data_IF_939339135773
#
_entry.id   IF_939339135773
#
_cell.length_a   1.000
_cell.length_b   1.000
_cell.length_c   1.000
_cell.angle_alpha   90.00
_cell.angle_beta   90.00
_cell.angle_gamma   90.00
#
_symmetry.space_group_name_H-M   'P 1'
#
loop_
_entity.id
_entity.type
_entity.pdbx_description
1 polymer ?
#
# COMPACT_ATOMS: atom_id res chain seq x y z
N UNK A 1 5.01 38.47 21.83
CA UNK A 1 6.17 38.00 21.33
C UNK A 1 6.69 38.75 20.21
N UNK A 2 7.91 39.15 20.23
CA UNK A 2 8.31 39.64 19.00
C UNK A 2 7.85 39.88 17.78
N UNK A 3 7.50 40.49 16.22
CA UNK A 3 7.89 40.12 15.21
C UNK A 3 8.71 39.42 14.69
N UNK A 4 9.89 39.78 15.08
CA UNK A 4 11.36 39.31 14.81
C UNK A 4 11.87 37.66 14.81
N UNK A 5 10.97 37.68 16.24
CA UNK A 5 11.11 35.62 16.70
C UNK A 5 10.39 35.12 15.72
N UNK A 6 9.08 35.66 15.01
CA UNK A 6 8.32 34.66 14.58
C UNK A 6 9.01 34.32 12.78
N UNK A 7 9.03 35.69 12.34
CA UNK A 7 10.09 35.88 11.27
C UNK A 7 11.30 34.91 11.33
N UNK A 8 12.49 34.59 12.02
CA UNK A 8 13.00 33.85 12.42
C UNK A 8 12.04 32.33 12.29
N UNK A 9 11.32 32.06 12.96
CA UNK A 9 11.18 30.68 13.25
C UNK A 9 10.61 30.58 11.45
N UNK A 10 10.05 31.33 10.78
CA UNK A 10 9.43 31.20 9.54
C UNK A 10 10.22 30.30 8.45
N UNK A 11 11.57 31.97 8.90
CA UNK A 11 13.14 31.41 7.74
C UNK A 11 13.34 30.26 8.21
N UNK A 12 13.16 30.26 9.43
CA UNK A 12 14.07 28.20 9.56
C UNK A 12 13.19 27.37 9.16
N UNK A 13 12.17 27.12 9.39
CA UNK A 13 11.11 26.06 8.90
C UNK A 13 11.36 26.01 7.03
N UNK A 14 11.39 26.87 6.63
CA UNK A 14 11.38 27.49 5.14
C UNK A 14 13.03 26.76 4.86
N UNK A 15 13.91 27.17 5.60
CA UNK A 15 15.53 26.91 5.29
C UNK A 15 15.74 25.17 5.65
N UNK A 16 15.47 24.83 6.76
CA UNK A 16 15.32 23.40 6.98
C UNK A 16 14.16 22.73 5.93
N UNK A 17 13.50 22.80 5.47
CA UNK A 17 12.89 22.42 4.05
C UNK A 17 13.90 22.07 2.69
N UNK A 18 14.93 23.00 2.81
CA UNK A 18 15.70 22.93 1.38
C UNK A 18 16.80 21.47 1.87
N UNK A 19 16.84 20.98 3.08
CA UNK A 19 17.91 20.00 3.56
C UNK A 19 17.90 19.07 3.68
N UNK A 20 16.49 18.35 3.43
CA UNK A 20 16.20 16.67 3.86
C UNK A 20 14.85 16.39 3.08
N UNK A 21 14.80 16.08 2.18
CA UNK A 21 14.20 15.46 1.61
C UNK A 21 12.96 14.56 1.96
N UNK A 22 11.44 14.72 1.86
CA UNK A 22 10.72 14.37 2.60
C UNK A 22 10.61 13.63 4.01
N UNK A 23 9.61 13.88 4.76
CA UNK A 23 8.37 14.11 5.11
C UNK A 23 6.98 15.07 4.57
N UNK A 24 7.64 16.71 4.29
CA UNK A 24 7.04 18.04 5.16
C UNK A 24 6.06 18.27 4.07
N UNK A 25 5.14 17.55 2.87
CA UNK A 25 4.16 18.07 2.69
C UNK A 25 2.83 18.33 3.48
N UNK A 26 2.53 17.45 4.36
CA UNK A 26 2.02 18.05 5.82
C UNK A 26 2.26 19.35 6.16
N UNK A 27 3.44 19.14 6.74
CA UNK A 27 3.69 20.30 7.79
C UNK A 27 3.89 21.25 6.75
N UNK A 28 4.24 21.48 5.87
CA UNK A 28 3.96 23.00 5.14
C UNK A 28 2.50 23.44 5.36
N UNK A 29 1.39 22.29 5.03
CA UNK A 29 -0.35 22.78 5.03
C UNK A 29 -0.55 23.66 6.45
N UNK A 30 0.13 22.94 7.67
CA UNK A 30 -0.58 23.22 8.73
C UNK A 30 0.03 24.23 8.75
N UNK A 31 1.69 24.78 8.76
CA UNK A 31 2.23 26.37 8.79
C UNK A 31 1.32 27.08 7.65
N UNK A 32 0.89 26.93 6.81
CA UNK A 32 0.43 27.80 5.78
C UNK A 32 -1.13 28.14 6.63
N UNK A 33 -2.00 27.23 7.07
CA UNK A 33 -2.85 27.40 7.90
C UNK A 33 -3.10 28.09 9.09
N UNK A 34 -1.87 27.86 9.80
CA UNK A 34 -1.59 28.71 10.84
C UNK A 34 -1.60 30.52 10.32
N UNK A 35 -0.83 30.51 9.73
CA UNK A 35 -0.62 32.09 9.27
C UNK A 35 -1.86 32.90 8.73
N UNK A 36 -2.67 31.99 8.08
CA UNK A 36 -4.06 32.21 7.39
C UNK A 36 -4.91 32.51 8.41
N UNK A 37 -4.99 31.41 10.17
CA UNK A 37 -5.74 32.03 10.95
C UNK A 37 -4.61 33.17 12.32
N UNK A 38 -3.94 33.28 11.64
CA UNK A 38 -2.95 34.34 12.06
C UNK A 38 -3.10 35.94 11.72
N UNK A 39 -3.19 35.77 10.83
CA UNK A 39 -3.87 37.13 10.09
C UNK A 39 -5.54 37.46 10.20
N UNK A 40 -6.15 36.42 10.72
CA UNK A 40 -7.70 36.40 10.77
C UNK A 40 -8.01 36.71 12.10
N UNK A 41 -6.80 36.62 13.01
CA UNK A 41 -6.63 37.47 14.12
C UNK A 41 -5.88 38.60 14.40
N UNK A 42 -5.26 38.97 13.29
CA UNK A 42 -4.89 40.42 13.24
C UNK A 42 -3.24 40.23 13.91
N UNK A 43 -2.55 38.69 14.04
CA UNK A 43 -1.16 39.09 14.81
C UNK A 43 -0.18 38.84 13.52
N UNK A 44 -0.67 38.83 12.35
CA UNK A 44 0.44 39.05 11.18
C UNK A 44 -0.30 40.46 10.45
N UNK A 45 0.44 41.15 9.77
CA UNK A 45 -0.04 42.20 8.75
C UNK A 45 -0.78 41.49 7.34
N UNK A 46 0.10 40.61 7.12
CA UNK A 46 0.43 39.62 5.86
C UNK A 46 0.35 38.43 5.66
N UNK A 47 0.12 37.83 4.72
CA UNK A 47 0.62 36.36 4.84
C UNK A 47 2.04 35.88 3.40
N UNK A 48 3.06 35.32 4.28
CA UNK A 48 4.05 35.30 4.01
C UNK A 48 4.38 34.39 2.60
N UNK A 49 2.82 34.22 1.54
CA UNK A 49 2.90 33.18 0.91
C UNK A 49 1.82 34.09 -0.07
N UNK A 50 1.36 33.46 -1.24
CA UNK A 50 0.85 34.16 -2.52
C UNK A 50 -0.59 33.35 -2.62
N UNK A 51 -1.62 33.28 -2.65
CA UNK A 51 -2.66 32.48 -2.84
C UNK A 51 -2.87 33.09 -4.59
N UNK A 52 -2.59 32.08 -5.27
CA UNK A 52 -2.95 31.87 -6.70
C UNK A 52 -4.12 31.37 -7.27
N UNK A 53 -4.96 31.44 -8.02
CA UNK A 53 -6.36 31.30 -8.56
C UNK A 53 -5.56 30.06 -9.57
N UNK A 54 -6.00 28.94 -9.46
CA UNK A 54 -5.85 27.97 -10.81
C UNK A 54 -7.18 27.10 -11.01
N UNK A 55 -7.33 27.27 -12.18
CA UNK A 55 -8.42 26.41 -12.55
C UNK A 55 -8.24 25.18 -12.17
N UNK A 56 -9.18 24.21 -11.61
CA UNK A 56 -9.21 22.57 -11.07
C UNK A 56 -9.31 21.69 -12.67
N UNK A 57 -8.92 20.67 -12.12
CA UNK A 57 -9.40 19.69 -13.25
C UNK A 57 -10.42 19.33 -13.10
N UNK A 58 -11.75 19.79 -13.78
CA UNK A 58 -12.89 19.20 -13.76
C UNK A 58 -12.76 18.10 -13.65
N UNK A 59 -13.46 17.34 -12.34
CA UNK A 59 -13.71 16.06 -12.21
C UNK A 59 -14.81 15.60 -13.37
N UNK A 60 -14.47 14.65 -14.11
CA UNK A 60 -15.76 13.75 -15.32
C UNK A 60 -16.20 12.92 -14.05
N UNK A 61 -16.91 13.71 -13.12
CA UNK A 61 -18.53 12.84 -12.57
C UNK A 61 -19.65 13.25 -13.71
N UNK A 62 -20.24 12.06 -13.23
CA UNK A 62 -21.61 12.48 -13.66
C UNK A 62 -22.42 13.43 -13.86
N UNK A 63 -22.60 14.15 -12.32
CA UNK A 63 -22.80 15.97 -11.87
C UNK A 63 -22.17 16.52 -12.45
N UNK A 64 -20.93 16.74 -13.25
CA UNK A 64 -20.04 17.91 -13.50
C UNK A 64 -20.96 19.02 -14.06
N UNK A 65 -22.09 18.83 -14.10
CA UNK A 65 -22.93 20.08 -14.91
C UNK A 65 -23.51 20.32 -14.45
N UNK A 66 -23.47 20.17 -13.25
CA UNK A 66 -24.71 20.84 -12.01
C UNK A 66 -23.87 21.63 -11.05
N UNK A 67 -22.43 21.78 -11.30
CA UNK A 67 -21.51 22.26 -10.88
C UNK A 67 -21.25 23.87 -10.98
N UNK A 68 -22.18 24.23 -10.33
CA UNK A 68 -22.22 26.14 -10.80
C UNK A 68 -20.60 26.44 -10.10
N UNK A 69 -19.32 26.32 -9.77
CA UNK A 69 -18.39 26.75 -9.13
C UNK A 69 -17.63 27.04 -10.34
N UNK A 70 -16.58 28.05 -10.40
CA UNK A 70 -16.19 28.82 -11.75
C UNK A 70 -14.98 27.87 -11.84
N UNK A 71 -14.86 26.48 -11.21
CA UNK A 71 -14.20 25.52 -11.42
C UNK A 71 -12.51 26.47 -11.06
N UNK A 72 -11.79 27.62 -10.38
CA UNK A 72 -11.21 27.96 -9.81
C UNK A 72 -10.85 27.57 -8.18
N UNK A 73 -9.89 26.72 -8.40
CA UNK A 73 -9.63 26.57 -6.77
C UNK A 73 -8.06 27.30 -6.42
N UNK A 74 -8.38 28.31 -5.08
CA UNK A 74 -7.09 29.01 -4.36
C UNK A 74 -5.94 27.79 -4.04
N UNK A 75 -4.70 27.67 -4.90
CA UNK A 75 -4.05 27.51 -4.14
C UNK A 75 -3.01 28.44 -3.70
N UNK A 76 -1.99 28.08 -2.97
CA UNK A 76 -0.70 28.28 -2.15
C UNK A 76 0.85 28.42 -3.34
N UNK A 77 1.30 29.25 -3.79
CA UNK A 77 2.48 29.14 -4.47
C UNK A 77 3.71 28.48 -3.95
N UNK A 78 3.47 28.45 -2.14
CA UNK A 78 4.90 27.79 -1.39
C UNK A 78 4.09 25.95 -1.54
N UNK A 79 2.86 25.48 -1.88
CA UNK A 79 2.96 24.16 -2.01
C UNK A 79 4.01 23.26 -2.64
N UNK A 80 4.76 22.49 -2.19
CA UNK A 80 5.98 21.96 -2.81
C UNK A 80 5.14 20.83 -3.44
N UNK A 81 5.55 20.49 -4.70
CA UNK A 81 5.27 19.76 -5.36
C UNK A 81 5.49 18.36 -5.16
N UNK A 82 5.08 17.94 -4.57
CA UNK A 82 5.54 16.43 -4.10
C UNK A 82 5.76 15.69 -5.63
N UNK A 83 7.27 15.14 -5.42
CA UNK A 83 7.73 14.50 -6.46
C UNK A 83 7.40 12.93 -6.35
N UNK A 84 6.20 12.60 -7.29
CA UNK A 84 5.37 11.30 -7.21
C UNK A 84 6.63 10.18 -7.84
N UNK A 85 7.48 9.55 -6.93
CA UNK A 85 8.60 8.47 -7.01
C UNK A 85 6.88 6.97 -7.31
N UNK A 86 7.60 6.59 -8.30
CA UNK A 86 7.13 5.27 -8.58
C UNK A 86 7.31 4.38 -7.34
N UNK A 87 6.49 3.46 -6.94
CA UNK A 87 5.90 2.50 -5.60
C UNK A 87 7.11 1.48 -5.81
N UNK A 88 8.13 1.18 -4.77
CA UNK A 88 8.88 0.66 -5.31
C UNK A 88 8.20 -0.76 -4.85
N UNK A 89 9.10 -2.36 -5.23
CA UNK A 89 8.42 -3.39 -5.28
C UNK A 89 9.60 -4.50 -5.42
N UNK A 90 9.28 -5.65 -4.97
CA UNK A 90 10.28 -6.97 -5.08
C UNK A 90 10.68 -7.60 -6.26
N UNK A 91 11.76 -7.90 -7.05
CA UNK A 91 11.72 -8.65 -7.94
C UNK A 91 11.49 -10.44 -7.27
N UNK A 92 11.39 -11.13 -7.97
CA UNK A 92 11.18 -12.62 -7.96
C UNK A 92 12.09 -13.19 -7.11
N UNK A 93 13.48 -12.97 -6.89
CA UNK A 93 14.38 -13.16 -6.77
C UNK A 93 15.30 -12.28 -5.05
N UNK A 94 14.00 -11.56 -4.73
CA UNK A 94 14.31 -10.72 -3.54
C UNK A 94 13.39 -11.51 -2.93
N UNK A 95 11.82 -11.64 -3.43
CA UNK A 95 10.75 -12.75 -2.64
C UNK A 95 11.34 -13.98 -2.70
N UNK A 96 12.10 -14.46 -3.36
CA UNK A 96 12.74 -15.69 -2.63
C UNK A 96 13.28 -15.61 -1.88
N UNK A 97 14.51 -15.15 -1.55
CA UNK A 97 15.13 -14.21 -0.33
C UNK A 97 14.75 -14.34 0.89
N UNK A 98 13.65 -13.22 0.22
CA UNK A 98 12.72 -12.78 1.80
C UNK A 98 12.29 -13.78 2.50
N UNK A 99 11.48 -14.56 1.13
CA UNK A 99 10.61 -16.15 2.26
C UNK A 99 11.86 -17.08 2.16
N UNK A 100 12.57 -17.08 2.28
CA UNK A 100 13.78 -18.02 2.22
C UNK A 100 15.03 -17.26 4.22
N UNK A 101 14.64 -15.67 4.20
CA UNK A 101 14.93 -15.70 5.59
C UNK A 101 14.49 -15.94 6.58
N UNK A 102 13.62 -16.63 6.53
CA UNK A 102 12.31 -16.60 8.08
C UNK A 102 12.18 -18.02 7.54
N UNK A 103 12.48 -19.19 9.02
CA UNK A 103 11.88 -20.63 8.78
C UNK A 103 10.30 -20.56 9.85
N UNK A 104 10.26 -19.42 10.52
CA UNK A 104 8.97 -18.72 11.35
C UNK A 104 7.68 -19.00 10.52
N UNK A 105 6.33 -20.34 10.47
CA UNK A 105 5.78 -20.06 9.89
C UNK A 105 4.53 -18.97 9.98
N UNK A 106 4.60 -18.27 11.07
CA UNK A 106 3.86 -17.38 11.47
C UNK A 106 4.20 -15.96 10.61
N UNK A 107 5.42 -15.61 10.41
CA UNK A 107 6.20 -14.60 9.51
C UNK A 107 5.90 -14.60 8.08
N UNK A 108 6.11 -16.03 7.45
CA UNK A 108 6.07 -16.41 6.09
C UNK A 108 4.85 -16.41 5.85
N UNK A 109 3.62 -16.61 6.58
CA UNK A 109 2.11 -16.08 6.24
C UNK A 109 1.84 -14.81 6.56
N UNK A 110 2.47 -14.04 7.11
CA UNK A 110 2.26 -12.70 7.23
C UNK A 110 3.45 -11.97 5.95
N UNK A 111 4.01 -12.37 5.49
CA UNK A 111 4.57 -12.15 3.75
C UNK A 111 3.49 -12.49 2.85
N UNK A 112 3.11 -13.61 3.00
CA UNK A 112 1.94 -14.51 2.21
C UNK A 112 0.83 -13.74 1.75
N UNK A 113 0.36 -13.16 2.60
CA UNK A 113 -1.16 -12.73 2.97
C UNK A 113 -0.77 -10.81 1.89
N UNK A 114 0.47 -11.01 2.36
CA UNK A 114 0.61 -9.43 1.36
C UNK A 114 1.14 -10.08 0.10
N UNK A 115 1.59 -10.65 -0.31
CA UNK A 115 2.47 -11.04 -1.67
C UNK A 115 1.46 -12.25 -2.52
N UNK A 116 0.28 -12.92 -1.78
CA UNK A 116 -0.20 -14.01 -2.35
C UNK A 116 -1.68 -13.02 -2.36
N UNK A 117 -2.24 -12.36 -1.66
CA UNK A 117 -3.32 -11.54 -1.67
C UNK A 117 -3.76 -10.20 -1.42
N UNK A 118 -2.29 -9.42 -1.59
CA UNK A 118 -2.43 -8.16 -1.87
C UNK A 118 -2.86 -7.32 -0.92
N UNK A 119 -2.97 -7.83 0.09
CA UNK A 119 -3.59 -6.85 1.53
C UNK A 119 -2.75 -5.95 2.65
N UNK A 120 -3.30 -4.69 2.51
CA UNK A 120 -2.93 -3.76 3.33
C UNK A 120 -2.84 -4.35 4.40
N UNK A 121 -1.38 -3.77 5.05
CA UNK A 121 -0.83 -4.11 6.71
C UNK A 121 -2.10 -4.05 7.59
N UNK A 122 -2.94 -3.21 7.36
CA UNK A 122 -4.29 -3.07 8.42
C UNK A 122 -5.11 -4.42 8.40
N UNK A 123 -5.38 -4.51 7.20
CA UNK A 123 -5.99 -5.48 7.04
C UNK A 123 -4.91 -7.31 7.10
N UNK A 124 -3.95 -7.61 6.85
CA UNK A 124 -3.13 -8.07 7.58
C UNK A 124 -3.60 -8.76 8.78
N UNK A 125 -3.28 -7.96 9.78
CA UNK A 125 -3.48 -7.08 11.19
C UNK A 125 -4.44 -8.20 11.59
N UNK A 126 -5.97 -7.71 10.81
CA UNK A 126 -7.17 -7.69 11.01
C UNK A 126 -7.85 -8.39 10.79
N UNK A 127 -7.04 -9.64 9.42
CA UNK A 127 -7.91 -11.05 8.65
C UNK A 127 -8.35 -11.71 9.55
N UNK A 128 -9.71 -12.18 9.49
CA UNK A 128 -10.58 -12.51 10.17
C UNK A 128 -10.36 -14.21 9.78
N UNK A 129 -10.42 -14.93 11.28
CA UNK A 129 -10.86 -16.53 11.27
C UNK A 129 -11.81 -16.98 11.06
N UNK A 130 -12.50 -16.63 10.65
CA UNK A 130 -13.81 -17.21 9.92
C UNK A 130 -13.91 -17.29 8.30
N UNK A 131 -13.31 -16.08 7.84
CA UNK A 131 -12.67 -16.06 6.51
C UNK A 131 -11.95 -17.64 5.97
N UNK A 132 -11.13 -18.13 6.88
CA UNK A 132 -10.58 -19.38 6.41
C UNK A 132 -11.26 -20.63 6.68
N UNK A 133 -11.10 -21.29 5.75
CA UNK A 133 -11.81 -22.61 5.25
C UNK A 133 -11.24 -23.52 4.76
N UNK A 134 -11.64 -24.90 4.91
CA UNK A 134 -11.11 -26.14 4.64
C UNK A 134 -11.40 -26.48 2.75
N UNK A 135 -11.00 -25.61 1.60
CA UNK A 135 -11.51 -25.71 0.39
C UNK A 135 -12.12 -27.42 0.27
N UNK A 136 -11.01 -28.49 0.66
CA UNK A 136 -10.94 -29.46 0.37
C UNK A 136 -12.22 -30.14 1.12
N UNK A 137 -13.10 -29.50 2.37
CA UNK A 137 -14.05 -29.99 2.59
C UNK A 137 -15.04 -29.63 1.72
N UNK A 138 -15.20 -28.30 0.88
CA UNK A 138 -16.39 -28.14 0.56
C UNK A 138 -16.52 -28.60 -1.00
N UNK A 139 -17.56 -28.59 -1.78
CA UNK A 139 -18.08 -29.07 -2.87
C UNK A 139 -17.44 -27.86 -3.89
N UNK A 140 -16.83 -26.92 -3.82
CA UNK A 140 -16.28 -25.74 -4.40
C UNK A 140 -15.28 -26.07 -5.43
N UNK A 141 -15.35 -26.36 -6.83
CA UNK A 141 -13.72 -26.71 -7.89
C UNK A 141 -13.02 -25.87 -8.13
N UNK A 142 -13.77 -24.38 -8.14
CA UNK A 142 -12.90 -23.28 -8.51
C UNK A 142 -11.54 -23.11 -7.97
N UNK A 143 -10.77 -22.62 -8.84
CA UNK A 143 -9.32 -22.85 -8.91
C UNK A 143 -8.92 -20.89 -7.99
N UNK A 144 -9.75 -20.36 -7.98
CA UNK A 144 -9.65 -19.02 -7.49
C UNK A 144 -10.93 -19.16 -6.41
N UNK A 145 -10.96 -18.68 -5.33
CA UNK A 145 -11.82 -18.23 -4.23
C UNK A 145 -11.74 -16.90 -3.87
N UNK A 146 -13.26 -16.27 -4.00
CA UNK A 146 -13.33 -15.11 -3.67
C UNK A 146 -13.97 -15.03 -2.25
N UNK A 147 -12.79 -14.17 -1.73
CA UNK A 147 -13.45 -13.68 -0.20
C UNK A 147 -14.03 -12.58 0.06
N UNK A 148 -14.97 -11.99 0.75
CA UNK A 148 -15.26 -10.85 0.65
C UNK A 148 -14.90 -10.00 1.99
N UNK A 149 -14.07 -9.02 1.57
CA UNK A 149 -13.76 -8.40 3.02
C UNK A 149 -14.28 -7.28 3.40
N UNK A 150 -15.53 -7.56 4.59
CA UNK A 150 -17.19 -6.99 5.21
C UNK A 150 -16.48 -6.60 6.46
N UNK A 151 -15.72 -5.44 6.29
CA UNK A 151 -16.12 -4.59 7.57
C UNK A 151 -17.18 -5.07 8.32
N UNK A 152 -18.46 -4.53 7.99
CA UNK A 152 -19.75 -4.63 9.07
C UNK A 152 -20.39 -6.08 9.00
N UNK A 153 -19.62 -7.23 8.37
CA UNK A 153 -19.95 -8.64 8.63
C UNK A 153 -20.22 -8.95 10.51
N UNK A 154 -19.36 -8.17 11.06
CA UNK A 154 -19.31 -8.75 12.43
C UNK A 154 -17.78 -9.16 12.77
N UNK A 155 -17.13 -9.64 11.98
CA UNK A 155 -16.17 -10.77 11.59
C UNK A 155 -14.40 -9.84 11.95
N UNK A 156 -14.62 -8.32 12.10
CA UNK A 156 -12.98 -7.30 12.52
C UNK A 156 -12.91 -7.12 11.69
N UNK A 157 -12.90 -7.27 10.09
CA UNK A 157 -11.84 -6.79 9.31
C UNK A 157 -12.01 -5.18 8.97
N UNK A 158 -10.72 -4.66 8.61
CA UNK A 158 -10.35 -3.18 8.76
C UNK A 158 -10.11 -2.67 7.15
N UNK A 159 -10.91 -2.26 6.67
CA UNK A 159 -10.20 -1.52 5.36
C UNK A 159 -10.28 -0.85 5.29
N UNK A 160 -9.48 0.27 4.49
CA UNK A 160 -9.49 1.57 4.25
C UNK A 160 -10.85 1.95 3.79
N UNK A 161 -11.14 3.32 4.76
CA UNK A 161 -12.29 3.51 4.42
C UNK A 161 -13.76 3.17 4.86
N UNK A 162 -13.13 1.74 5.60
CA UNK A 162 -14.56 0.85 5.90
C UNK A 162 -15.61 0.05 4.94
N UNK A 163 -15.11 0.30 3.28
CA UNK A 163 -15.64 0.07 2.15
C UNK A 163 -15.44 -1.40 1.71
N UNK A 164 -16.17 -2.36 1.91
CA UNK A 164 -16.23 -4.23 1.27
C UNK A 164 -15.75 -3.98 -0.14
N UNK A 165 -14.97 -5.34 -0.19
CA UNK A 165 -14.05 -5.37 -1.49
C UNK A 165 -14.08 -7.00 -1.43
N UNK A 166 -14.08 -7.35 -2.64
CA UNK A 166 -13.96 -8.84 -3.03
C UNK A 166 -11.85 -9.00 -3.29
N UNK A 167 -11.67 -9.99 -2.40
CA UNK A 167 -10.27 -10.79 -3.20
C UNK A 167 -9.97 -11.93 -3.49
N UNK A 168 -9.68 -12.44 -4.41
CA UNK A 168 -9.27 -13.79 -5.01
C UNK A 168 -8.09 -14.26 -4.41
N UNK A 169 -8.31 -15.42 -4.12
CA UNK A 169 -6.93 -16.40 -3.53
C UNK A 169 -6.76 -17.60 -4.46
N UNK A 170 -5.94 -18.26 -4.54
CA UNK A 170 -5.56 -19.34 -5.23
C UNK A 170 -6.25 -20.58 -4.05
N UNK A 171 -6.98 -21.87 -4.09
CA UNK A 171 -7.40 -22.61 -3.44
C UNK A 171 -6.12 -23.24 -2.31
N UNK A 172 -4.95 -23.39 -3.36
CA UNK A 172 -3.63 -23.87 -2.28
C UNK A 172 -3.62 -22.98 -1.45
N UNK A 173 -3.59 -21.74 -1.65
CA UNK A 173 -3.12 -20.50 -0.51
C UNK A 173 -3.89 -20.39 0.73
N UNK A 174 -5.73 -20.39 0.22
CA UNK A 174 -6.97 -20.92 0.97
C UNK A 174 -6.61 -21.99 1.80
N UNK A 175 -5.97 -23.23 1.42
CA UNK A 175 -5.64 -24.89 1.67
C UNK A 175 -4.54 -24.20 3.09
N UNK A 176 -3.21 -23.57 2.68
CA UNK A 176 -2.25 -22.99 3.56
C UNK A 176 -2.67 -22.29 5.10
N UNK A 177 -3.68 -21.46 4.72
CA UNK A 177 -4.17 -20.21 5.43
C UNK A 177 -5.25 -21.16 6.47
N UNK A 178 -6.05 -22.48 5.94
CA UNK A 178 -6.89 -22.74 6.91
C UNK A 178 -5.65 -24.02 7.49
N UNK A 179 -4.60 -24.74 7.21
CA UNK A 179 -3.42 -25.76 8.02
C UNK A 179 -2.69 -24.38 8.73
N UNK A 180 -2.20 -23.04 8.40
CA UNK A 180 -1.88 -22.35 9.75
C UNK A 180 -3.08 -22.05 10.56
N UNK A 181 -4.00 -22.14 10.34
CA UNK A 181 -5.17 -21.63 11.34
C UNK A 181 -5.47 -22.92 12.23
N UNK A 182 -5.06 -23.69 11.85
CA UNK A 182 -5.74 -24.94 12.82
C UNK A 182 -4.21 -25.23 13.99
N UNK A 183 -3.01 -25.33 12.80
CA UNK A 183 -1.92 -25.67 13.92
C UNK A 183 -0.55 -24.23 14.53
N UNK A 184 -0.38 -23.62 13.57
CA UNK A 184 0.51 -22.74 14.18
C UNK A 184 -0.59 -21.27 14.69
N UNK A 185 -1.89 -20.89 14.36
CA UNK A 185 -2.26 -19.98 14.86
C UNK A 185 -2.94 -21.01 16.05
N UNK A 186 -3.56 -22.10 16.09
CA UNK A 186 -4.27 -22.76 16.99
C UNK A 186 -3.25 -22.95 18.59
N UNK A 187 -1.99 -22.94 18.47
CA UNK A 187 -1.20 -23.04 19.19
C UNK A 187 -0.39 -21.76 20.08
N UNK A 188 -0.85 -20.50 19.02
CA UNK A 188 -0.53 -18.83 19.51
C UNK A 188 -2.05 -18.68 20.38
N UNK A 189 -3.23 -19.21 19.99
CA UNK A 189 -4.45 -18.84 20.78
C UNK A 189 -4.48 -19.70 22.30
N UNK A 190 -3.61 -20.70 22.39
CA UNK A 190 -3.71 -21.13 23.76
C UNK A 190 -3.09 -20.34 24.77
N UNK A 191 -1.91 -19.25 24.50
CA UNK A 191 -1.42 -18.73 24.97
C UNK A 191 -2.38 -17.21 25.52
N UNK A 192 -3.88 -16.93 25.16
CA UNK A 192 -4.89 -15.93 25.40
C UNK A 192 -5.50 -16.68 26.35
N UNK A 193 -6.25 -16.03 27.09
CA UNK A 193 -7.71 -16.52 27.71
C UNK A 193 -9.03 -16.30 26.76
N UNK A 194 -9.08 -15.40 25.92
CA UNK A 194 -10.10 -14.91 25.11
C UNK A 194 -9.88 -16.04 23.90
N UNK A 195 -10.70 -15.44 23.17
CA UNK A 195 -11.25 -15.96 21.75
C UNK A 195 -11.44 -14.91 20.75
N UNK A 196 -10.11 -14.90 20.00
CA UNK A 196 -10.05 -13.46 19.06
C UNK A 196 -10.46 -13.99 17.73
N UNK A 197 -10.64 -13.19 16.83
CA UNK A 197 -11.19 -13.15 15.65
C UNK A 197 -10.79 -13.29 14.55
N UNK A 198 -8.77 -12.40 14.83
CA UNK A 198 -8.00 -12.42 13.85
C UNK A 198 -7.44 -13.52 13.94
N UNK A 199 -7.32 -14.22 12.37
CA UNK A 199 -6.34 -15.23 12.15
C UNK A 199 -4.62 -14.42 12.62
N UNK A 200 -4.08 -14.01 12.24
CA UNK A 200 -2.84 -13.47 12.58
C UNK A 200 -3.00 -12.94 14.04
N UNK A 201 -2.11 -13.57 15.07
CA UNK A 201 -2.10 -13.13 16.13
C UNK A 201 -0.09 -12.81 16.81
N UNK A 202 0.00 -12.25 17.71
CA UNK A 202 1.27 -12.05 17.98
C UNK A 202 1.86 -13.57 19.07
N UNK A 203 3.08 -13.06 19.32
CA UNK A 203 4.00 -14.11 20.22
C UNK A 203 3.23 -14.49 21.56
N UNK A 204 2.00 -13.22 21.91
CA UNK A 204 1.65 -13.51 23.18
C UNK A 204 0.35 -13.80 23.08
N UNK A 205 -0.21 -14.70 21.75
CA UNK A 205 -1.78 -14.99 21.27
C UNK A 205 -2.86 -14.20 21.44
N UNK A 206 -2.33 -12.57 21.37
CA UNK A 206 -3.19 -11.18 21.20
C UNK A 206 -2.94 -10.61 19.38
N UNK A 207 -4.26 -10.47 19.19
CA UNK A 207 -4.30 -9.53 18.26
C UNK A 207 -2.88 -8.39 17.78
N UNK A 208 -2.45 -8.34 16.30
CA UNK A 208 -1.94 -7.17 16.29
C UNK A 208 -2.52 -5.85 16.76
N UNK A 209 -2.16 -5.11 17.59
CA UNK A 209 -3.01 -3.95 17.62
C UNK A 209 -2.50 -2.67 17.04
N UNK A 210 -2.25 -1.30 17.19
CA UNK A 210 -2.03 -0.33 16.91
C UNK A 210 -1.88 -0.43 14.92
N UNK A 211 -3.12 -0.85 14.55
CA UNK A 211 -3.25 -1.03 12.89
C UNK A 211 -2.28 -1.65 12.33
N UNK A 212 -1.76 -2.47 13.28
CA UNK A 212 0.13 -3.50 12.56
C UNK A 212 0.75 -3.01 12.51
N UNK A 213 1.06 -1.57 12.93
CA UNK A 213 2.74 -1.03 13.81
C UNK A 213 3.40 -2.00 14.18
N UNK A 214 3.49 -3.48 14.93
CA UNK A 214 4.07 -4.10 15.43
C UNK A 214 4.51 -5.26 14.00
N UNK A 215 3.06 -5.81 13.34
CA UNK A 215 3.75 -6.17 12.02
C UNK A 215 4.61 -5.33 10.79
N UNK A 216 4.37 -4.28 10.74
CA UNK A 216 5.37 -3.68 9.89
C UNK A 216 7.68 -3.62 10.60
N UNK A 217 7.18 -3.72 11.98
CA UNK A 217 8.41 -4.03 12.42
C UNK A 217 8.82 -5.58 11.96
N UNK A 218 7.41 -6.84 12.38
CA UNK A 218 8.43 -7.72 11.82
C UNK A 218 8.62 -8.21 10.33
N UNK A 219 8.23 -7.21 9.51
CA UNK A 219 8.41 -7.59 7.70
C UNK A 219 9.16 -6.80 7.55
N UNK A 220 9.59 -5.63 8.67
CA UNK A 220 11.12 -4.69 8.22
C UNK A 220 12.43 -5.75 8.71
N UNK A 221 12.27 -6.84 9.92
CA UNK A 221 13.32 -7.12 10.37
C UNK A 221 13.53 -8.21 9.88
N UNK A 222 12.46 -9.16 9.31
CA UNK A 222 12.77 -10.46 8.02
C UNK A 222 13.90 -10.00 6.64
N UNK A 223 12.81 -8.55 6.33
CA UNK A 223 13.59 -7.83 5.10
C UNK A 223 14.99 -7.72 5.53
N UNK A 224 15.52 -7.13 6.34
CA UNK A 224 17.25 -7.12 7.15
C UNK A 224 18.01 -7.99 7.38
N UNK A 225 17.29 -9.34 7.58
CA UNK A 225 18.16 -10.55 7.65
C UNK A 225 18.55 -10.90 6.06
N UNK A 226 17.09 -10.75 5.18
CA UNK A 226 17.16 -11.30 3.92
C UNK A 226 18.24 -9.98 3.19
N UNK A 227 18.51 -8.73 3.81
CA UNK A 227 19.49 -7.85 3.36
C UNK A 227 18.61 -6.70 2.54
N UNK A 228 17.25 -6.92 2.63
CA UNK A 228 16.37 -6.14 1.97
C UNK A 228 15.61 -5.02 2.59
N UNK A 229 15.85 -4.01 1.86
CA UNK A 229 14.91 -3.20 2.78
C UNK A 229 13.45 -3.24 2.03
N UNK A 230 12.59 -3.86 3.10
CA UNK A 230 11.33 -3.55 2.94
C UNK A 230 10.19 -3.54 3.74
N UNK A 231 8.89 -3.47 3.26
CA UNK A 231 7.23 -3.07 4.56
C UNK A 231 6.49 -3.21 3.54
N UNK A 232 5.44 -3.71 4.58
CA UNK A 232 4.34 -4.16 4.54
C UNK A 232 3.46 -3.86 3.01
N UNK A 233 3.56 -2.33 2.61
CA UNK A 233 2.82 -1.88 1.57
C UNK A 233 3.82 -2.58 -0.06
N UNK A 234 5.02 -2.60 0.35
CA UNK A 234 5.66 -3.50 -0.40
C UNK A 234 5.56 -4.53 -1.06
N UNK A 235 5.02 -5.42 -0.18
CA UNK A 235 4.79 -6.48 -0.51
C UNK A 235 3.32 -6.19 -1.34
N UNK A 236 2.57 -5.75 -1.35
CA UNK A 236 1.06 -5.13 -2.13
C UNK A 236 1.58 -4.86 -3.29
N UNK A 237 2.76 -3.67 -3.14
CA UNK A 237 3.51 -3.59 -4.52
C UNK A 237 3.61 -4.28 -5.77
N UNK A 238 4.48 -5.61 -4.92
CA UNK A 238 5.00 -6.73 -5.53
C UNK A 238 4.02 -7.52 -5.90
N UNK A 239 2.97 -8.03 -5.29
CA UNK A 239 1.75 -8.63 -5.73
C UNK A 239 1.02 -7.83 -7.03
N UNK A 240 1.02 -6.64 -6.89
CA UNK A 240 0.44 -6.06 -7.88
C UNK A 240 1.04 -6.32 -9.16
N UNK A 241 1.91 -5.93 -9.01
CA UNK A 241 3.14 -5.80 -10.49
C UNK A 241 3.57 -6.78 -10.91
N UNK A 242 3.59 -8.34 -10.06
CA UNK A 242 3.85 -9.63 -10.75
C UNK A 242 2.16 -9.94 -11.16
N UNK A 243 1.39 -9.87 -10.83
CA UNK A 243 0.48 -10.26 -11.53
C UNK A 243 -0.55 -9.85 -12.36
N UNK A 244 0.14 -8.36 -12.43
CA UNK A 244 -0.47 -7.20 -13.88
C UNK A 244 0.91 -8.28 -14.62
N UNK A 245 2.20 -7.96 -14.54
CA UNK A 245 2.63 -9.07 -15.82
C UNK A 245 2.35 -10.30 -16.20
N UNK A 246 2.14 -11.14 -15.50
CA UNK A 246 1.76 -12.70 -15.03
C UNK A 246 0.30 -12.27 -16.08
N UNK A 247 -0.60 -11.17 -15.83
CA UNK A 247 -2.29 -11.69 -16.67
C UNK A 247 -1.62 -10.44 -18.08
N UNK A 248 -0.72 -9.71 -18.11
CA UNK A 248 -0.35 -9.24 -19.68
C UNK A 248 0.09 -10.67 -20.48
N UNK A 249 0.86 -11.18 -19.95
CA UNK A 249 1.64 -12.41 -20.37
C UNK A 249 0.42 -13.94 -20.92
N UNK A 250 -0.27 -13.82 -20.21
CA UNK A 250 -1.65 -14.80 -20.19
C UNK A 250 -2.25 -14.84 -21.04
N UNK A 251 -2.84 -15.48 -21.75
CA UNK A 251 -4.07 -15.14 -22.45
C UNK A 251 -5.07 -15.22 -21.75
N UNK A 252 -5.60 -14.29 -20.99
CA UNK A 252 -6.35 -13.75 -19.77
C UNK A 252 -8.06 -12.79 -21.13
N UNK A 253 -9.15 -13.42 -21.02
CA UNK A 253 -9.80 -12.54 -21.40
C UNK A 253 -10.54 -11.33 -20.47
N UNK A 254 -10.09 -11.08 -19.14
CA UNK A 254 -10.56 -10.38 -18.48
C UNK A 254 -9.31 -9.41 -18.61
N UNK A 255 -9.84 -7.93 -18.47
CA UNK A 255 -8.95 -6.74 -18.14
C UNK A 255 -7.75 -6.87 -16.96
N UNK A 256 -6.69 -6.84 -16.89
CA UNK A 256 -5.69 -7.33 -16.05
C UNK A 256 -5.94 -5.66 -14.99
N UNK A 257 -6.13 -4.91 -15.77
CA UNK A 257 -6.17 -3.52 -14.95
C UNK A 257 -7.45 -2.99 -13.81
N UNK A 258 -8.58 -3.64 -14.42
CA UNK A 258 -9.91 -3.40 -13.90
C UNK A 258 -9.87 -4.97 -12.96
N UNK A 259 -9.09 -5.87 -12.76
CA UNK A 259 -8.98 -7.22 -12.02
C UNK A 259 -8.40 -6.13 -11.04
N UNK A 260 -7.52 -6.00 -10.74
CA UNK A 260 -6.61 -5.46 -10.16
C UNK A 260 -6.71 -4.64 -9.27
N UNK A 261 -7.44 -3.41 -9.88
CA UNK A 261 -8.03 -2.54 -9.34
C UNK A 261 -9.28 -3.07 -8.55
N UNK A 262 -10.04 -3.98 -8.98
CA UNK A 262 -11.28 -5.19 -7.51
C UNK A 262 -10.19 -5.61 -6.68
N UNK A 263 -9.48 -6.22 -7.10
CA UNK A 263 -8.73 -6.91 -6.21
C UNK A 263 -7.80 -6.73 -5.25
N UNK A 264 -7.20 -4.63 -5.70
CA UNK A 264 -6.69 -4.22 -4.66
C UNK A 264 -7.63 -3.32 -3.89
N UNK A 265 -9.13 -2.60 -4.49
CA UNK A 265 -9.65 -1.85 -3.54
C UNK A 265 -9.51 -0.49 -3.94
N UNK A 266 -9.08 -0.21 -5.11
CA UNK A 266 -8.75 1.18 -5.64
C UNK A 266 -9.97 1.99 -6.24
N UNK A 267 -10.27 3.20 -5.74
CA UNK A 267 -11.53 3.91 -5.68
C UNK A 267 -11.57 4.04 -7.45
N UNK A 268 -10.28 4.84 -7.90
CA UNK A 268 -10.03 5.19 -9.46
C UNK A 268 -8.94 4.10 -10.11
N UNK A 269 -9.21 3.72 -11.10
CA UNK A 269 -8.42 3.08 -12.42
C UNK A 269 -6.82 3.82 -12.11
N UNK A 270 -7.07 5.29 -12.14
CA UNK A 270 -5.83 6.37 -12.37
C UNK A 270 -4.72 5.81 -11.10
N UNK A 271 -5.06 5.04 -10.05
CA UNK A 271 -3.84 4.60 -8.80
C UNK A 271 -3.56 3.12 -9.34
N UNK A 272 -4.26 2.16 -10.30
CA UNK A 272 -4.23 1.51 -10.26
C UNK A 272 -3.05 0.84 -11.90
N UNK A 273 -2.97 2.42 -12.86
CA UNK A 273 -2.41 2.45 -14.14
C UNK A 273 -1.01 2.82 -13.36
N UNK A 274 -0.58 2.86 -12.31
CA UNK A 274 1.05 3.16 -11.99
C UNK A 274 1.77 1.85 -12.02
N UNK A 275 1.32 0.74 -11.66
CA UNK A 275 1.64 -0.66 -11.86
C UNK A 275 1.92 -1.36 -13.70
N UNK A 276 0.98 -0.38 -14.30
CA UNK A 276 1.87 -0.83 -15.68
C UNK A 276 3.34 0.39 -16.33
N UNK A 277 3.22 0.96 -15.58
CA UNK A 277 4.56 2.09 -15.78
C UNK A 277 5.86 1.07 -15.07
N UNK A 278 5.13 0.17 -14.04
CA UNK A 278 6.98 -0.78 -13.47
C UNK A 278 6.89 -2.05 -14.06
N UNK A 279 5.58 -2.38 -14.51
CA UNK A 279 5.69 -3.65 -15.75
C UNK A 279 6.38 -3.62 -17.00
N UNK A 280 6.35 -1.83 -17.90
CA UNK A 280 6.89 -1.40 -18.63
C UNK A 280 8.63 -1.29 -18.45
N UNK A 281 8.64 -0.99 -17.29
CA UNK A 281 10.10 -1.01 -16.98
C UNK A 281 10.70 -2.45 -16.73
N UNK A 282 9.76 -3.29 -16.03
CA UNK A 282 10.53 -4.64 -16.20
C UNK A 282 10.86 -5.30 -17.56
N UNK A 283 10.14 -4.93 -18.85
CA UNK A 283 10.59 -5.15 -19.96
C UNK A 283 11.45 -4.24 -20.34
N UNK A 284 11.63 -3.01 -20.16
CA UNK A 284 12.26 -2.25 -20.75
C UNK A 284 13.85 -3.00 -19.92
N UNK A 285 13.77 -3.58 -18.65
CA UNK A 285 15.05 -4.27 -18.65
C UNK A 285 15.39 -5.29 -19.26
N UNK A 286 14.60 -5.94 -19.52
CA UNK A 286 14.29 -7.32 -20.01
C UNK A 286 15.22 -7.22 -21.59
N UNK A 287 14.66 -6.26 -22.26
CA UNK A 287 15.15 -5.95 -23.72
C UNK A 287 16.77 -5.27 -23.74
N UNK A 288 17.06 -4.60 -22.90
CA UNK A 288 18.21 -4.52 -22.48
C UNK A 288 19.40 -5.53 -21.80
N UNK A 289 18.81 -6.37 -21.48
CA UNK A 289 19.61 -7.36 -20.66
C UNK A 289 19.99 -8.69 -22.27
N UNK A 290 18.66 -8.81 -22.71
CA UNK A 290 18.78 -9.46 -24.33
C UNK A 290 19.57 -8.70 -25.36
N UNK A 291 19.64 -7.41 -25.22
CA UNK A 291 20.86 -6.57 -26.29
C UNK A 291 22.52 -6.94 -26.01
N UNK A 292 22.41 -6.58 -24.39
CA UNK A 292 23.26 -6.61 -23.87
C UNK A 292 24.43 -8.20 -24.47
N UNK A 293 23.34 -9.57 -24.19
CA UNK A 293 23.46 -10.98 -24.82
C UNK A 293 23.94 -11.06 -25.93
N UNK A 294 23.24 -10.41 -27.02
CA UNK A 294 23.57 -10.35 -28.49
C UNK A 294 24.81 -9.76 -28.43
N UNK A 295 25.12 -8.61 -27.77
CA UNK A 295 26.56 -8.02 -28.50
C UNK A 295 27.77 -8.88 -27.59
N UNK A 296 27.57 -9.26 -26.33
CA UNK A 296 28.30 -10.37 -25.73
C UNK A 296 28.59 -11.60 -26.98
N UNK A 297 27.83 -11.87 -27.49
CA UNK A 297 27.91 -13.33 -28.64
C UNK A 297 28.95 -12.45 -30.15
N UNK A 298 28.35 -11.42 -30.46
CA UNK A 298 29.05 -10.55 -31.60
C UNK A 298 31.33 -10.15 -31.36
N UNK A 299 31.04 -10.29 -29.88
CA UNK A 299 32.34 -9.77 -29.59
C UNK A 299 33.48 -11.82 -29.27
N UNK A 300 32.58 -12.39 -29.36
CA UNK A 300 33.22 -13.60 -28.58
C UNK A 300 33.61 -14.65 -30.06
N UNK A 301 33.23 -14.11 -31.02
CA UNK A 301 33.37 -14.72 -32.58
C UNK A 301 34.74 -13.52 -32.71
#
# INVERSE_FOLDING_TARGET
MSKRLWEHIATTALILQSSHGTPFANDSFYICEFYVYALRQKWVDDLPFVMEERRAPKQETFLAHLDTSDGTVKTRDVSPKAKKSLPKFLSKSEVKALLAATRNPHHQMILRLGLQAGLRREEIATFPLAYVFNPDATDRTERNICIHLDPQDGHGIRTKGSKLRDIYVTRSFLKDLYFYSVHQRGELSQLSTENHKSLILNRDGMPYADNGKRLHRVVSTIGAEAGIKVFPHMLRHTYATHTLNAMQQGKSTINPLIYLQRQLGHESIKTTVIYLHLVNSIADDAVLAYDEEINSWMHEG
#
